data_IF_175359589379
#
_entry.id   IF_175359589379
#
_cell.length_a   1.000
_cell.length_b   1.000
_cell.length_c   1.000
_cell.angle_alpha   90.00
_cell.angle_beta   90.00
_cell.angle_gamma   90.00
#
_symmetry.space_group_name_H-M   'P 1'
#
loop_
_entity.id
_entity.type
_entity.pdbx_description
1 polymer ?
#
# COMPACT_ATOMS: atom_id res chain seq x y z
N UNK A 1 -1.50 30.14 39.80
CA UNK A 1 -0.54 29.14 38.60
C UNK A 1 -0.40 27.85 39.48
N UNK A 2 -0.59 27.14 40.19
CA UNK A 2 -0.77 25.74 40.61
C UNK A 2 -2.82 24.61 40.22
N UNK A 3 -3.70 25.50 39.46
CA UNK A 3 -4.78 24.81 39.09
C UNK A 3 -4.64 24.17 37.38
N UNK A 4 -3.78 25.04 36.87
CA UNK A 4 -3.60 24.00 35.58
C UNK A 4 -2.88 22.86 35.86
N UNK A 5 -2.04 22.79 36.30
CA UNK A 5 -0.95 21.59 36.57
C UNK A 5 -1.82 20.20 37.09
N UNK A 6 -2.91 20.31 37.66
CA UNK A 6 -4.11 19.43 38.36
C UNK A 6 -4.97 18.62 36.60
N UNK A 7 -4.90 19.38 35.79
CA UNK A 7 -6.12 18.60 34.71
C UNK A 7 -5.13 17.75 33.21
N UNK A 8 -3.70 18.18 33.60
CA UNK A 8 -3.29 17.48 32.92
C UNK A 8 -2.99 15.80 33.29
N UNK A 9 -3.04 15.42 34.48
CA UNK A 9 -2.67 14.33 35.02
C UNK A 9 -4.13 13.23 35.35
N UNK A 10 -5.38 13.83 34.62
CA UNK A 10 -6.64 12.46 34.43
C UNK A 10 -6.57 12.13 33.46
N UNK A 11 -5.84 13.15 31.96
CA UNK A 11 -6.21 12.01 30.97
C UNK A 11 -4.88 10.65 30.37
N UNK A 12 -4.29 10.63 31.44
CA UNK A 12 -3.47 9.61 30.90
C UNK A 12 -3.71 8.20 31.69
N UNK A 13 -5.20 8.20 32.06
CA UNK A 13 -5.38 7.05 32.88
C UNK A 13 -6.85 6.45 32.18
N UNK A 14 -6.89 5.88 31.20
CA UNK A 14 -7.79 4.60 30.47
C UNK A 14 -7.75 4.73 29.01
N UNK A 15 -6.66 3.75 28.66
CA UNK A 15 -7.15 3.32 26.95
C UNK A 15 -6.76 1.36 27.26
N UNK A 16 -7.81 0.88 27.99
CA UNK A 16 -7.58 -0.56 28.22
C UNK A 16 -9.38 -0.99 28.18
N UNK A 17 -9.46 -1.17 26.52
CA UNK A 17 -10.67 -1.72 26.09
C UNK A 17 -10.32 -2.77 25.29
N UNK A 18 -10.90 -4.33 25.41
CA UNK A 18 -10.62 -4.94 24.88
C UNK A 18 -11.04 -5.28 23.05
N UNK A 19 -10.32 -5.88 22.33
CA UNK A 19 -10.59 -6.28 21.47
C UNK A 19 -11.45 -7.74 21.42
N UNK A 20 -12.80 -7.88 21.49
CA UNK A 20 -13.48 -9.02 21.36
C UNK A 20 -14.58 -8.49 20.20
N UNK A 21 -14.82 -8.77 19.41
CA UNK A 21 -16.29 -9.77 19.02
C UNK A 21 -16.98 -8.93 17.68
N UNK A 22 -16.39 -9.51 16.14
CA UNK A 22 -17.18 -9.55 15.34
C UNK A 22 -19.18 -9.37 15.28
N UNK A 23 -19.34 -8.06 14.99
CA UNK A 23 -20.86 -8.06 14.40
C UNK A 23 -20.51 -7.20 13.56
N UNK A 24 -21.34 -8.19 12.32
CA UNK A 24 -21.20 -7.15 10.87
C UNK A 24 -23.00 -6.70 11.16
N UNK A 25 -22.85 -5.28 11.13
CA UNK A 25 -24.30 -4.35 10.95
C UNK A 25 -23.98 -3.63 9.70
N UNK A 26 -24.49 -3.32 9.01
CA UNK A 26 -24.60 -2.02 7.89
C UNK A 26 -25.23 -1.08 8.66
N UNK A 27 -24.42 0.40 8.87
CA UNK A 27 -24.56 1.22 9.43
C UNK A 27 -24.55 1.89 8.11
N UNK A 28 -25.42 2.27 7.65
CA UNK A 28 -25.94 3.62 7.01
C UNK A 28 -25.71 4.75 7.58
N UNK A 29 -24.62 5.50 7.70
CA UNK A 29 -24.58 7.18 8.26
C UNK A 29 -22.84 6.99 8.60
N UNK A 30 -22.50 7.68 6.84
CA UNK A 30 -21.23 7.89 7.40
C UNK A 30 -20.30 9.03 8.37
N UNK A 31 -20.37 7.77 9.29
CA UNK A 31 -19.27 8.80 10.48
C UNK A 31 -18.23 9.28 9.53
N UNK A 32 -17.57 10.57 9.69
CA UNK A 32 -15.84 10.93 9.22
C UNK A 32 -15.28 9.84 9.86
N UNK A 33 -14.77 9.08 9.59
CA UNK A 33 -13.42 8.50 9.50
C UNK A 33 -12.30 9.19 9.33
N UNK A 34 -11.93 9.86 10.68
CA UNK A 34 -10.33 11.14 10.72
C UNK A 34 -9.25 10.33 10.44
N UNK A 35 -9.25 8.60 10.87
CA UNK A 35 -8.03 7.90 10.29
C UNK A 35 -8.36 7.65 9.26
N UNK A 36 -9.12 7.38 8.04
CA UNK A 36 -9.04 7.31 6.93
C UNK A 36 -8.81 8.73 6.55
N UNK A 37 -9.28 9.45 6.51
CA UNK A 37 -9.01 10.62 5.87
C UNK A 37 -7.48 11.17 5.94
N UNK A 38 -6.79 10.80 7.47
CA UNK A 38 -5.35 10.82 6.91
C UNK A 38 -4.73 9.78 6.19
N UNK A 39 -4.92 8.62 6.33
CA UNK A 39 -4.63 7.30 5.30
C UNK A 39 -4.78 8.31 3.75
N UNK A 40 -5.81 8.68 3.69
CA UNK A 40 -5.82 9.31 2.01
C UNK A 40 -5.05 10.53 1.91
N UNK A 41 -4.75 11.59 3.04
CA UNK A 41 -3.91 12.39 2.57
C UNK A 41 -2.92 12.13 2.12
N UNK A 42 -1.93 10.77 3.34
CA UNK A 42 -0.58 10.55 3.62
C UNK A 42 -0.29 9.52 2.17
N UNK A 43 -1.57 8.80 1.73
CA UNK A 43 -1.41 8.45 0.08
C UNK A 43 -1.30 9.37 -0.60
N UNK A 44 -1.85 10.18 -0.76
CA UNK A 44 -2.09 11.36 -1.45
C UNK A 44 -0.52 11.99 -1.88
N UNK A 45 0.07 12.42 -0.45
CA UNK A 45 1.12 12.92 -0.60
C UNK A 45 2.17 11.72 -0.98
N UNK A 46 2.21 10.63 -0.82
CA UNK A 46 3.15 9.25 -1.23
C UNK A 46 3.02 9.32 -2.89
N UNK A 47 1.74 9.61 -3.38
CA UNK A 47 1.66 9.59 -5.15
C UNK A 47 2.09 10.89 -5.13
N UNK A 48 1.75 12.05 -4.76
CA UNK A 48 2.66 13.43 -5.20
C UNK A 48 4.62 13.20 -5.24
N UNK A 49 5.46 12.33 -4.50
CA UNK A 49 6.82 11.73 -4.69
C UNK A 49 6.96 11.13 -5.34
N UNK A 50 6.25 10.16 -5.16
CA UNK A 50 5.79 9.31 -6.62
C UNK A 50 6.32 9.65 -8.12
N UNK A 51 4.97 10.53 -8.20
CA UNK A 51 5.30 11.50 -9.09
C UNK A 51 6.05 11.91 -9.86
N UNK A 52 7.09 12.67 -8.69
CA UNK A 52 8.31 13.59 -8.75
C UNK A 52 9.73 12.87 -8.96
N UNK A 53 9.70 11.97 -8.25
CA UNK A 53 10.47 10.69 -8.04
C UNK A 53 10.67 10.28 -9.50
N UNK A 54 9.48 9.58 -10.37
CA UNK A 54 9.86 9.21 -11.51
C UNK A 54 10.34 10.16 -12.55
N UNK A 55 9.88 11.10 -12.66
CA UNK A 55 9.84 12.73 -13.76
C UNK A 55 12.27 12.69 -13.48
N UNK A 56 11.95 12.95 -12.19
CA UNK A 56 13.67 13.52 -11.59
C UNK A 56 14.60 11.83 -12.40
N UNK A 57 14.14 10.87 -12.09
CA UNK A 57 14.74 9.65 -12.58
C UNK A 57 14.73 9.97 -13.94
N UNK A 58 13.92 10.00 -14.69
CA UNK A 58 13.88 9.92 -16.22
C UNK A 58 14.17 11.51 -16.68
N UNK A 59 14.83 12.32 -16.15
CA UNK A 59 15.45 14.03 -16.43
C UNK A 59 14.30 14.38 -17.16
N UNK A 60 12.97 14.30 -16.99
CA UNK A 60 11.88 15.03 -17.38
C UNK A 60 11.17 15.75 -17.03
N UNK A 61 10.92 17.24 -17.00
CA UNK A 61 10.29 18.31 -16.53
C UNK A 61 8.86 18.30 -16.30
N UNK A 62 8.45 17.89 -17.11
CA UNK A 62 7.01 17.09 -17.20
C UNK A 62 6.46 15.91 -18.19
N UNK A 63 5.66 15.12 -17.57
CA UNK A 63 5.08 13.84 -18.19
C UNK A 63 4.60 13.74 -19.57
N UNK A 64 4.82 12.69 -20.51
CA UNK A 64 5.00 13.48 -22.20
C UNK A 64 3.09 13.21 -22.15
N UNK A 65 2.84 14.03 -22.95
CA UNK A 65 1.66 14.25 -23.73
C UNK A 65 1.29 13.51 -24.57
N UNK A 66 1.66 12.16 -24.57
CA UNK A 66 1.30 11.63 -25.52
C UNK A 66 -0.28 10.34 -25.33
N UNK A 67 -0.88 10.55 -26.06
CA UNK A 67 -2.32 9.87 -26.48
C UNK A 67 -2.09 7.86 -26.49
N UNK A 68 -3.02 7.75 -26.01
CA UNK A 68 -2.73 5.57 -26.65
C UNK A 68 -2.85 5.66 -27.87
N UNK A 69 -3.36 6.40 -28.75
CA UNK A 69 -3.87 5.99 -29.87
C UNK A 69 -2.45 6.21 -30.80
N UNK A 70 -1.96 7.59 -30.25
CA UNK A 70 -0.24 7.64 -30.93
C UNK A 70 0.50 7.11 -30.28
N UNK A 71 0.47 6.16 -28.99
CA UNK A 71 1.32 5.23 -28.12
C UNK A 71 1.34 4.45 -29.43
N UNK A 72 0.39 3.55 -29.99
CA UNK A 72 0.07 2.30 -30.79
C UNK A 72 0.42 2.68 -32.39
N UNK A 73 0.77 3.79 -32.78
CA UNK A 73 1.02 4.20 -34.16
C UNK A 73 2.72 4.58 -33.97
N UNK A 74 3.45 4.89 -32.85
CA UNK A 74 4.64 5.87 -33.00
C UNK A 74 5.58 4.29 -31.57
N UNK A 75 4.73 2.95 -31.63
CA UNK A 75 5.40 1.98 -31.28
C UNK A 75 5.67 0.93 -31.91
N UNK A 76 6.87 0.69 -32.28
CA UNK A 76 6.88 -0.36 -33.14
C UNK A 76 7.22 -1.61 -32.92
N UNK A 77 6.63 -2.31 -34.14
CA UNK A 77 5.92 -3.93 -34.05
C UNK A 77 7.16 -4.67 -34.14
N UNK A 78 8.34 -4.55 -33.92
CA UNK A 78 9.70 -5.34 -33.89
C UNK A 78 10.07 -6.19 -32.99
N UNK A 79 10.31 -7.51 -32.97
CA UNK A 79 10.44 -8.05 -32.09
C UNK A 79 11.78 -8.13 -31.17
N UNK A 80 12.40 -7.13 -31.63
CA UNK A 80 13.22 -6.49 -30.17
C UNK A 80 12.74 -5.80 -29.21
N UNK A 81 11.00 -4.63 -29.48
CA UNK A 81 10.64 -4.51 -28.22
C UNK A 81 9.62 -5.51 -27.57
N UNK A 82 8.94 -6.41 -28.49
CA UNK A 82 8.35 -7.25 -27.36
C UNK A 82 9.31 -8.38 -26.68
N UNK A 83 10.50 -8.87 -26.77
CA UNK A 83 11.25 -9.53 -26.53
C UNK A 83 11.76 -8.84 -24.85
N UNK A 84 11.91 -7.10 -25.30
CA UNK A 84 12.16 -6.31 -23.76
C UNK A 84 11.10 -6.46 -22.93
N UNK A 85 9.79 -6.47 -23.24
CA UNK A 85 8.37 -6.54 -22.62
C UNK A 85 8.36 -7.77 -22.67
N UNK A 86 8.59 -8.79 -22.47
CA UNK A 86 8.76 -10.11 -22.17
C UNK A 86 9.98 -10.32 -21.10
N UNK A 87 10.70 -9.89 -21.27
CA UNK A 87 11.63 -9.78 -19.84
C UNK A 87 10.81 -9.30 -17.81
N UNK A 88 10.18 -8.17 -18.55
CA UNK A 88 9.36 -7.18 -17.38
C UNK A 88 8.57 -8.44 -17.07
N UNK A 89 7.89 -9.03 -17.46
CA UNK A 89 6.76 -10.13 -17.12
C UNK A 89 7.25 -11.09 -16.14
N UNK A 90 8.13 -11.61 -16.42
CA UNK A 90 9.21 -12.78 -15.99
C UNK A 90 9.33 -11.98 -14.04
N UNK A 91 9.73 -10.82 -14.56
CA UNK A 91 10.35 -10.31 -12.76
C UNK A 91 9.47 -9.61 -11.75
N UNK A 92 8.09 -10.26 -12.23
CA UNK A 92 6.71 -10.50 -11.20
C UNK A 92 6.61 -11.26 -9.99
N UNK A 93 7.56 -12.34 -10.37
CA UNK A 93 7.11 -13.49 -9.42
C UNK A 93 8.85 -13.43 -8.74
N UNK A 94 9.63 -13.03 -8.02
CA UNK A 94 9.96 -13.58 -6.81
C UNK A 94 9.86 -12.79 -5.67
N UNK A 95 8.97 -13.09 -4.95
CA UNK A 95 8.51 -12.83 -3.72
C UNK A 95 9.23 -14.09 -2.95
N UNK A 96 9.90 -13.47 -1.65
CA UNK A 96 10.93 -14.07 -1.19
C UNK A 96 9.84 -15.37 -0.73
N UNK A 97 9.69 -15.98 -1.06
CA UNK A 97 9.09 -17.31 0.42
C UNK A 97 9.97 -17.98 1.24
N UNK A 98 9.11 -17.94 1.79
CA UNK A 98 9.33 -18.55 3.74
C UNK A 98 10.24 -19.58 3.46
N UNK A 99 11.58 -19.66 3.98
CA UNK A 99 12.35 -20.83 3.52
C UNK A 99 11.76 -21.82 4.89
N UNK A 100 11.28 -22.94 5.28
CA UNK A 100 11.26 -23.87 5.83
C UNK A 100 12.41 -24.42 6.58
N UNK A 101 12.80 -23.70 7.69
CA UNK A 101 14.71 -24.60 8.65
C UNK A 101 13.90 -25.83 8.99
N UNK A 102 12.64 -26.16 9.60
CA UNK A 102 12.46 -27.63 9.98
C UNK A 102 11.01 -27.72 9.97
N UNK A 103 10.82 -29.11 9.44
CA UNK A 103 9.16 -29.43 9.75
C UNK A 103 9.56 -30.49 10.56
N UNK A 104 8.39 -30.28 11.74
CA UNK A 104 8.68 -31.84 12.54
C UNK A 104 7.01 -32.20 12.57
N UNK A 105 7.00 -33.76 11.93
CA UNK A 105 5.26 -33.79 11.75
C UNK A 105 5.25 -35.35 12.37
N UNK A 106 4.19 -35.03 13.03
CA UNK A 106 3.55 -36.42 14.04
C UNK A 106 2.40 -37.08 13.58
N UNK A 107 3.44 -38.44 14.15
CA UNK A 107 2.07 -39.37 13.50
C UNK A 107 0.64 -39.31 13.51
N UNK A 108 0.06 -39.63 12.41
CA UNK A 108 -1.69 -39.32 12.38
C UNK A 108 -2.12 -40.68 12.32
N UNK A 109 -3.21 -40.60 13.44
CA UNK A 109 -3.96 -41.77 13.81
C UNK A 109 -4.59 -42.43 12.27
N UNK A 110 -4.68 -43.90 11.90
CA UNK A 110 -5.00 -44.06 10.91
C UNK A 110 -6.49 -44.62 10.82
N UNK A 111 -7.66 -43.99 10.56
CA UNK A 111 -9.49 -44.48 10.88
C UNK A 111 -9.16 -45.96 10.20
#
# INVERSE_FOLDING_TARGET
>A
MLLFLGLASFLSASCSEEMNQTSKMPVEGGEQCSACDFREHSKQMRLHGIKTQILSILRLEQAPNISRDMIRQLLPKAPPLTQILDQYDSRVEEEEHATTETIITMATKRN
#
